data_IF_023525697238
#
_entry.id   IF_023525697238
#
_cell.length_a   1.000
_cell.length_b   1.000
_cell.length_c   1.000
_cell.angle_alpha   90.00
_cell.angle_beta   90.00
_cell.angle_gamma   90.00
#
_symmetry.space_group_name_H-M   'P 1'
#
loop_
_entity.id
_entity.type
_entity.pdbx_description
1 polymer ?
#
# COMPACT_ATOMS: atom_id res chain seq x y z
N UNK A 1 -56.01 -82.59 -29.71
CA UNK A 1 -56.75 -81.15 -30.77
C UNK A 1 -57.16 -79.85 -29.94
N UNK A 2 -55.91 -79.04 -30.54
CA UNK A 2 -56.29 -77.40 -29.68
C UNK A 2 -55.96 -77.10 -30.26
N UNK A 3 -56.32 -75.93 -31.25
CA UNK A 3 -55.97 -75.06 -32.11
C UNK A 3 -55.91 -73.68 -31.76
N UNK A 4 -54.53 -73.49 -31.87
CA UNK A 4 -53.50 -72.05 -31.25
C UNK A 4 -54.14 -70.98 -32.63
N UNK A 5 -54.99 -70.09 -32.23
CA UNK A 5 -54.66 -69.08 -33.20
C UNK A 5 -53.58 -67.73 -33.10
N UNK A 6 -53.23 -67.22 -34.21
CA UNK A 6 -51.93 -66.87 -34.10
C UNK A 6 -52.72 -65.39 -34.35
N UNK A 7 -52.79 -64.38 -33.44
CA UNK A 7 -52.91 -63.27 -34.04
C UNK A 7 -51.55 -62.32 -34.16
N UNK A 8 -51.75 -61.69 -35.42
CA UNK A 8 -50.65 -60.73 -36.35
C UNK A 8 -50.51 -59.10 -35.47
N UNK A 9 -50.31 -58.81 -34.79
CA UNK A 9 -49.96 -57.48 -33.94
C UNK A 9 -49.33 -56.75 -35.17
N UNK A 10 -49.47 -55.72 -36.13
CA UNK A 10 -49.20 -54.61 -36.76
C UNK A 10 -48.60 -53.45 -35.88
N UNK A 11 -47.39 -53.18 -35.58
CA UNK A 11 -46.91 -52.39 -34.62
C UNK A 11 -46.08 -51.42 -35.59
N UNK A 12 -47.51 -49.97 -36.12
CA UNK A 12 -46.83 -49.12 -36.84
C UNK A 12 -45.61 -47.97 -36.12
N UNK A 13 -44.21 -48.21 -36.53
CA UNK A 13 -43.74 -46.98 -36.11
C UNK A 13 -43.60 -46.02 -36.80
N UNK A 14 -43.97 -44.78 -35.60
CA UNK A 14 -44.10 -43.64 -35.79
C UNK A 14 -42.30 -43.38 -35.29
N UNK A 15 -41.81 -42.64 -36.14
CA UNK A 15 -40.55 -42.29 -36.32
C UNK A 15 -40.88 -40.52 -35.80
N UNK A 16 -40.57 -40.25 -34.46
CA UNK A 16 -40.64 -38.97 -33.92
C UNK A 16 -39.13 -38.85 -33.64
N UNK A 17 -38.88 -37.62 -34.89
CA UNK A 17 -37.64 -36.76 -35.08
C UNK A 17 -37.71 -36.05 -33.87
N UNK A 18 -37.22 -35.83 -32.80
CA UNK A 18 -36.74 -35.19 -31.96
C UNK A 18 -36.13 -34.54 -32.13
N UNK A 19 -36.05 -32.77 -33.08
CA UNK A 19 -35.07 -31.61 -33.13
C UNK A 19 -34.64 -31.68 -31.89
N UNK A 20 -33.45 -31.69 -32.00
CA UNK A 20 -33.09 -30.90 -30.51
C UNK A 20 -32.89 -29.91 -30.88
N UNK A 21 -33.99 -28.94 -30.15
CA UNK A 21 -33.43 -27.14 -29.97
C UNK A 21 -32.10 -26.93 -29.00
N UNK A 22 -31.14 -27.27 -29.28
CA UNK A 22 -30.09 -26.67 -28.83
C UNK A 22 -30.83 -25.03 -28.11
N UNK A 23 -30.46 -25.04 -26.54
CA UNK A 23 -30.70 -24.03 -25.56
C UNK A 23 -29.50 -23.26 -26.09
N UNK A 24 -29.41 -21.97 -26.80
CA UNK A 24 -28.03 -21.15 -27.28
C UNK A 24 -27.74 -20.64 -25.77
N UNK A 25 -27.42 -21.24 -25.01
CA UNK A 25 -27.26 -20.68 -23.49
C UNK A 25 -26.87 -19.45 -23.65
N UNK A 26 -27.11 -18.68 -22.63
CA UNK A 26 -27.55 -16.90 -22.52
C UNK A 26 -26.04 -16.69 -22.21
N UNK A 27 -25.39 -15.93 -23.46
CA UNK A 27 -23.90 -15.76 -22.58
C UNK A 27 -23.95 -15.17 -21.39
N UNK A 28 -23.02 -15.29 -20.77
CA UNK A 28 -23.04 -15.01 -19.33
C UNK A 28 -22.58 -13.10 -19.22
N UNK A 29 -23.36 -12.45 -18.66
CA UNK A 29 -23.02 -11.20 -18.88
C UNK A 29 -21.39 -10.71 -18.25
N UNK A 30 -20.60 -10.28 -18.99
CA UNK A 30 -19.35 -9.86 -18.50
C UNK A 30 -19.09 -8.16 -18.05
N UNK A 31 -20.01 -7.28 -18.02
CA UNK A 31 -20.46 -6.28 -18.06
C UNK A 31 -19.67 -6.04 -16.29
N UNK A 32 -18.80 -4.83 -16.53
CA UNK A 32 -18.70 -4.11 -14.97
C UNK A 32 -17.54 -4.21 -14.68
N UNK A 33 -17.27 -4.52 -13.55
CA UNK A 33 -15.48 -4.57 -12.96
C UNK A 33 -15.01 -5.86 -12.83
N UNK A 34 -13.86 -5.60 -13.33
CA UNK A 34 -12.72 -7.33 -12.96
C UNK A 34 -11.47 -6.74 -12.69
N UNK A 35 -10.64 -7.99 -12.05
CA UNK A 35 -9.52 -7.94 -11.34
C UNK A 35 -8.97 -8.80 -12.58
N UNK A 36 -8.16 -8.44 -13.64
CA UNK A 36 -7.17 -8.62 -14.64
C UNK A 36 -5.68 -9.19 -14.05
N UNK A 37 -5.45 -10.69 -13.94
CA UNK A 37 -4.44 -10.70 -13.90
C UNK A 37 -3.62 -11.57 -15.91
N UNK A 38 -2.17 -11.05 -15.67
CA UNK A 38 -1.50 -11.08 -17.16
C UNK A 38 -0.24 -12.07 -16.59
N UNK A 39 -0.11 -13.04 -16.98
CA UNK A 39 0.46 -13.90 -16.83
C UNK A 39 1.74 -14.62 -17.73
N UNK A 40 3.21 -13.56 -18.27
CA UNK A 40 4.21 -13.28 -18.67
C UNK A 40 4.97 -14.69 -18.25
N UNK A 41 6.06 -14.68 -19.45
CA UNK A 41 7.17 -15.57 -19.21
C UNK A 41 8.06 -15.02 -18.19
N UNK A 42 7.87 -15.53 -16.50
CA UNK A 42 8.58 -14.58 -15.83
C UNK A 42 8.33 -13.84 -14.82
N UNK A 43 7.02 -13.04 -15.00
CA UNK A 43 6.38 -11.89 -14.72
C UNK A 43 4.85 -11.89 -14.38
N UNK A 44 4.07 -11.53 -13.55
CA UNK A 44 2.85 -11.33 -13.63
C UNK A 44 2.14 -10.01 -13.48
N UNK A 45 1.29 -9.75 -14.13
CA UNK A 45 0.84 -8.01 -13.67
C UNK A 45 -0.82 -8.42 -13.82
N UNK A 46 -0.91 -7.44 -12.30
CA UNK A 46 -2.62 -7.51 -12.20
C UNK A 46 -3.12 -5.91 -12.35
N UNK A 47 -4.14 -5.91 -13.07
CA UNK A 47 -4.95 -4.57 -13.46
C UNK A 47 -6.14 -4.74 -12.86
N UNK A 48 -7.15 -3.05 -12.54
CA UNK A 48 -8.28 -3.03 -12.82
C UNK A 48 -8.75 -2.84 -14.17
N UNK A 49 -9.76 -3.62 -14.85
CA UNK A 49 -10.44 -3.55 -16.08
C UNK A 49 -11.94 -3.17 -15.70
N UNK A 50 -12.56 -2.49 -16.62
CA UNK A 50 -13.84 -1.98 -16.68
C UNK A 50 -14.61 -2.84 -18.03
N UNK A 51 -15.79 -3.35 -18.60
CA UNK A 51 -16.37 -4.11 -19.32
C UNK A 51 -17.62 -3.32 -19.35
N UNK A 52 -17.99 -2.98 -21.01
CA UNK A 52 -19.62 -2.83 -21.39
C UNK A 52 -20.05 -3.51 -22.23
N UNK A 53 -21.01 -4.28 -22.47
CA UNK A 53 -21.07 -5.19 -23.37
C UNK A 53 -22.53 -4.82 -23.91
N UNK A 54 -22.77 -4.61 -24.73
CA UNK A 54 -23.81 -3.93 -25.59
C UNK A 54 -23.52 -5.05 -27.06
N UNK A 55 -24.99 -5.81 -27.43
CA UNK A 55 -25.16 -6.74 -28.23
C UNK A 55 -24.25 -7.55 -27.74
N UNK A 56 -23.42 -8.18 -29.28
CA UNK A 56 -22.12 -8.58 -29.24
C UNK A 56 -20.56 -7.65 -28.99
N UNK A 57 -20.74 -6.17 -29.10
CA UNK A 57 -19.50 -5.54 -28.92
C UNK A 57 -19.52 -5.38 -27.59
N UNK A 58 -17.79 -5.16 -27.24
CA UNK A 58 -17.48 -4.81 -25.83
C UNK A 58 -16.67 -4.18 -26.02
N UNK A 59 -16.72 -2.78 -25.25
CA UNK A 59 -16.24 -1.39 -24.91
C UNK A 59 -15.41 -1.95 -23.29
N UNK A 60 -14.42 -1.39 -23.17
CA UNK A 60 -13.72 -0.51 -21.37
C UNK A 60 -12.74 -0.45 -21.27
N UNK A 61 -11.84 0.08 -20.66
CA UNK A 61 -10.61 0.60 -19.95
C UNK A 61 -9.69 -0.47 -19.00
N UNK A 62 -8.70 -0.24 -19.01
CA UNK A 62 -7.84 -0.75 -17.92
C UNK A 62 -6.79 0.39 -17.83
N UNK A 63 -6.91 0.84 -16.20
CA UNK A 63 -6.07 2.30 -16.48
C UNK A 63 -6.54 3.26 -17.50
N UNK A 64 -5.82 3.69 -17.87
CA UNK A 64 -5.97 4.68 -19.13
C UNK A 64 -5.85 4.28 -20.39
N UNK A 65 -5.88 2.84 -20.94
CA UNK A 65 -5.95 1.67 -21.85
C UNK A 65 -7.10 1.84 -22.49
N UNK A 66 -7.55 2.15 -23.45
CA UNK A 66 -9.19 1.70 -24.42
C UNK A 66 -8.95 0.25 -24.40
N UNK A 67 -10.35 -0.31 -24.32
CA UNK A 67 -10.45 -1.48 -24.72
C UNK A 67 -11.27 -1.66 -26.05
N UNK A 68 -11.27 -2.37 -26.57
CA UNK A 68 -12.65 -2.83 -27.83
C UNK A 68 -12.63 -4.47 -27.89
N UNK A 69 -13.85 -4.93 -28.42
CA UNK A 69 -13.58 -6.27 -28.76
C UNK A 69 -15.00 -7.12 -28.72
N UNK A 70 -15.42 -8.12 -28.71
CA UNK A 70 -16.53 -9.19 -29.15
C UNK A 70 -16.75 -10.16 -28.46
N UNK A 71 -18.27 -10.60 -28.39
CA UNK A 71 -18.08 -12.22 -28.05
C UNK A 71 -19.20 -12.45 -29.23
N UNK A 72 -18.54 -13.94 -29.38
CA UNK A 72 -18.83 -14.71 -30.87
C UNK A 72 -18.73 -16.03 -30.19
N UNK A 73 -19.53 -17.01 -30.38
CA UNK A 73 -20.01 -18.38 -30.04
C UNK A 73 -19.28 -18.56 -28.71
N UNK A 74 -19.33 -17.83 -27.07
CA UNK A 74 -19.29 -17.48 -26.04
C UNK A 74 -17.52 -17.45 -26.07
N UNK A 75 -16.87 -17.33 -27.58
CA UNK A 75 -15.43 -16.62 -27.26
C UNK A 75 -15.13 -15.33 -27.19
N UNK A 76 -14.79 -14.63 -26.04
CA UNK A 76 -14.23 -13.27 -25.62
C UNK A 76 -13.05 -13.12 -26.55
N UNK A 77 -12.92 -11.95 -27.19
CA UNK A 77 -11.74 -11.36 -27.89
C UNK A 77 -11.38 -9.81 -27.44
N UNK A 78 -10.61 -9.52 -26.78
CA UNK A 78 -10.48 -8.13 -26.72
C UNK A 78 -9.23 -7.48 -27.00
N UNK A 79 -9.04 -6.21 -27.44
CA UNK A 79 -8.04 -5.58 -27.92
C UNK A 79 -7.75 -4.34 -27.08
N UNK A 80 -6.44 -4.32 -26.56
CA UNK A 80 -6.07 -3.22 -26.11
C UNK A 80 -5.60 -1.80 -27.50
N UNK A 81 -6.29 -0.83 -26.93
CA UNK A 81 -5.89 0.26 -27.73
C UNK A 81 -4.87 1.52 -27.48
N UNK A 82 -3.73 1.34 -28.06
CA UNK A 82 -3.08 2.68 -27.87
C UNK A 82 -3.89 3.95 -28.06
N UNK A 83 -2.90 5.21 -27.43
CA UNK A 83 -3.79 6.74 -27.70
C UNK A 83 -3.95 6.74 -29.11
N UNK A 84 -3.61 6.29 -30.02
CA UNK A 84 -3.35 6.72 -31.54
C UNK A 84 -3.93 5.34 -31.99
N UNK A 85 -4.61 4.59 -31.28
CA UNK A 85 -5.69 3.56 -31.94
C UNK A 85 -5.24 2.40 -32.01
N UNK A 86 -3.94 1.84 -32.14
CA UNK A 86 -3.45 1.00 -32.93
C UNK A 86 -3.81 -0.46 -31.49
N UNK A 87 -3.60 -1.83 -32.23
CA UNK A 87 -3.33 -2.66 -31.31
C UNK A 87 -2.36 -3.31 -30.64
N UNK A 88 -2.06 -2.83 -29.56
CA UNK A 88 -0.92 -2.98 -28.70
C UNK A 88 -0.95 -4.58 -27.81
N UNK A 89 -2.04 -4.99 -27.29
CA UNK A 89 -2.32 -6.77 -27.20
C UNK A 89 -3.58 -6.97 -27.70
N UNK A 90 -3.69 -8.24 -27.94
CA UNK A 90 -5.29 -8.92 -28.21
C UNK A 90 -5.27 -10.17 -27.92
N UNK A 91 -6.19 -10.14 -26.53
CA UNK A 91 -6.59 -11.50 -25.88
C UNK A 91 -7.90 -12.07 -26.03
N UNK A 92 -7.52 -13.70 -26.39
CA UNK A 92 -9.04 -14.22 -26.51
C UNK A 92 -9.41 -15.26 -25.66
N UNK A 93 -10.08 -15.72 -25.15
CA UNK A 93 -10.80 -15.95 -24.25
C UNK A 93 -12.31 -16.49 -23.96
N UNK A 94 -13.01 -16.97 -22.94
CA UNK A 94 -14.13 -17.60 -22.46
C UNK A 94 -14.43 -17.45 -21.21
N UNK A 95 -15.44 -17.11 -21.01
CA UNK A 95 -16.02 -17.07 -19.34
C UNK A 95 -16.41 -18.72 -18.96
N UNK A 96 -16.00 -18.92 -17.37
CA UNK A 96 -15.99 -20.35 -17.08
C UNK A 96 -16.49 -19.59 -15.51
N UNK A 97 -17.60 -20.18 -14.62
CA UNK A 97 -18.02 -20.43 -13.80
C UNK A 97 -17.43 -19.00 -12.90
N UNK A 98 -17.67 -17.87 -13.83
CA UNK A 98 -18.05 -16.22 -12.74
C UNK A 98 -16.81 -15.49 -13.03
N UNK A 99 -15.71 -16.10 -13.74
CA UNK A 99 -14.53 -15.73 -14.40
C UNK A 99 -14.19 -15.85 -15.63
N UNK A 100 -13.04 -14.78 -16.22
CA UNK A 100 -13.00 -14.98 -17.60
C UNK A 100 -11.39 -15.64 -17.85
N UNK A 101 -11.27 -16.19 -18.56
CA UNK A 101 -9.67 -17.03 -18.97
C UNK A 101 -9.33 -16.78 -20.64
N UNK A 102 -8.03 -17.19 -20.83
CA UNK A 102 -7.60 -17.19 -21.97
C UNK A 102 -6.10 -17.26 -22.48
N UNK A 103 -5.77 -16.70 -23.64
CA UNK A 103 -4.24 -16.26 -23.83
C UNK A 103 -4.44 -15.36 -24.56
N UNK A 104 -3.24 -14.50 -24.31
CA UNK A 104 -3.27 -13.41 -25.03
C UNK A 104 -2.00 -13.11 -25.61
N UNK A 105 -1.86 -12.26 -26.68
CA UNK A 105 -0.03 -11.54 -27.31
C UNK A 105 -0.15 -10.34 -26.97
N UNK A 106 0.91 -9.32 -25.99
CA UNK A 106 1.63 -8.41 -26.44
C UNK A 106 2.68 -8.03 -26.84
N UNK A 107 2.90 -7.34 -28.16
CA UNK A 107 4.01 -7.10 -28.75
C UNK A 107 4.85 -8.34 -29.39
N UNK A 108 3.95 -9.24 -29.37
CA UNK A 108 4.70 -10.67 -29.87
C UNK A 108 4.85 -11.42 -28.71
N UNK A 109 4.77 -11.07 -27.49
CA UNK A 109 4.76 -12.00 -26.18
C UNK A 109 3.58 -13.07 -25.67
N UNK A 110 3.48 -13.97 -26.09
CA UNK A 110 2.42 -14.98 -25.82
C UNK A 110 2.60 -14.89 -23.88
N UNK A 111 1.08 -15.14 -23.65
CA UNK A 111 0.66 -14.69 -21.94
C UNK A 111 -0.42 -15.30 -21.80
N UNK A 112 -0.60 -16.56 -21.02
CA UNK A 112 -2.01 -16.85 -20.66
C UNK A 112 -2.46 -15.29 -19.43
N UNK A 113 -3.85 -15.29 -19.42
CA UNK A 113 -4.45 -14.17 -18.94
C UNK A 113 -5.67 -14.94 -17.90
N UNK A 114 -6.43 -14.51 -17.19
CA UNK A 114 -7.73 -14.46 -16.24
C UNK A 114 -8.15 -13.13 -15.59
N UNK A 115 -9.24 -13.00 -15.62
CA UNK A 115 -10.07 -12.21 -14.69
C UNK A 115 -11.28 -12.50 -13.64
N UNK A 116 -11.45 -11.96 -12.18
CA UNK A 116 -12.28 -12.70 -11.64
C UNK A 116 -13.01 -11.03 -11.23
N UNK A 117 -14.29 -11.32 -10.62
CA UNK A 117 -15.00 -9.87 -10.30
C UNK A 117 -14.01 -9.60 -8.82
N UNK A 118 -14.18 -8.38 -8.20
CA UNK A 118 -13.63 -7.91 -7.01
C UNK A 118 -14.18 -8.24 -6.28
N UNK A 119 -13.67 -8.89 -5.22
CA UNK A 119 -13.83 -9.41 -3.65
C UNK A 119 -15.29 -8.51 -3.55
N UNK A 120 -16.65 -8.96 -2.90
CA UNK A 120 -17.43 -8.05 -2.52
C UNK A 120 -17.21 -7.96 -1.22
N UNK A 121 -17.86 -6.95 -0.60
CA UNK A 121 -18.12 -6.80 1.27
C UNK A 121 -18.87 -7.62 1.33
N UNK A 122 -18.73 -8.40 2.22
CA UNK A 122 -19.53 -8.94 3.78
C UNK A 122 -20.66 -7.66 3.67
N UNK A 123 -22.24 -8.25 3.92
CA UNK A 123 -22.93 -7.06 4.61
C UNK A 123 -22.75 -6.57 5.55
N UNK A 124 -23.24 -5.46 5.94
CA UNK A 124 -22.70 -4.37 7.31
C UNK A 124 -22.22 -3.39 7.66
N UNK A 125 -21.76 -3.13 6.28
CA UNK A 125 -20.65 -1.82 6.03
C UNK A 125 -19.35 -2.49 6.81
N UNK A 126 -18.63 -1.37 7.00
CA UNK A 126 -17.14 -0.76 8.07
C UNK A 126 -17.18 -1.25 8.91
N UNK A 127 -16.24 -2.98 9.02
CA UNK A 127 -16.04 -3.14 10.01
C UNK A 127 -14.48 -2.66 11.08
N UNK A 128 -14.52 -3.13 12.90
CA UNK A 128 -13.25 -2.79 13.21
C UNK A 128 -13.00 -3.97 13.38
N UNK A 129 -11.48 -4.39 13.20
CA UNK A 129 -10.75 -5.70 13.64
C UNK A 129 -10.27 -5.72 14.74
N UNK A 130 -9.97 -6.28 15.73
CA UNK A 130 -8.86 -6.28 16.70
C UNK A 130 -7.82 -7.50 16.65
N UNK A 131 -6.82 -6.96 16.38
CA UNK A 131 -5.94 -8.13 15.50
C UNK A 131 -4.48 -8.08 16.11
N UNK A 132 -4.21 -9.19 16.81
CA UNK A 132 -3.08 -9.34 17.93
C UNK A 132 -2.06 -10.02 16.80
N UNK A 133 -1.16 -9.75 16.66
CA UNK A 133 0.29 -9.85 15.62
C UNK A 133 0.83 -11.41 16.65
N UNK A 134 0.70 -12.23 15.92
CA UNK A 134 1.47 -13.21 16.11
C UNK A 134 2.88 -13.40 15.67
N UNK A 135 2.93 -12.84 14.59
CA UNK A 135 4.51 -13.17 13.60
C UNK A 135 4.95 -11.51 13.17
N UNK A 136 5.95 -11.14 13.05
CA UNK A 136 6.67 -10.16 12.89
C UNK A 136 7.45 -10.02 11.55
N UNK A 137 7.79 -9.54 10.78
CA UNK A 137 8.32 -9.61 9.44
C UNK A 137 9.13 -8.17 8.99
N UNK A 138 10.73 -8.42 8.64
CA UNK A 138 11.81 -7.65 8.81
C UNK A 138 12.03 -7.63 7.13
N UNK A 139 10.96 -7.76 6.85
CA UNK A 139 11.22 -7.48 4.89
C UNK A 139 10.21 -7.05 4.01
N UNK A 140 9.77 -6.05 3.64
CA UNK A 140 8.78 -5.80 2.92
C UNK A 140 8.61 -6.98 1.51
N UNK A 141 7.69 -7.81 1.32
CA UNK A 141 7.77 -9.01 0.32
C UNK A 141 6.23 -8.80 -0.37
N UNK A 142 5.91 -9.56 -1.62
CA UNK A 142 4.75 -9.66 -2.07
C UNK A 142 4.26 -11.11 -2.01
N UNK A 143 5.38 -11.27 -1.04
CA UNK A 143 5.69 -13.50 -1.22
C UNK A 143 5.01 -13.57 0.28
N UNK A 144 4.88 -12.72 1.49
CA UNK A 144 4.61 -12.63 2.58
C UNK A 144 3.19 -13.23 2.76
N UNK A 145 2.40 -14.11 3.44
CA UNK A 145 1.08 -14.31 3.15
C UNK A 145 0.13 -13.51 3.90
N UNK A 146 -0.83 -12.79 3.90
CA UNK A 146 -1.63 -11.88 4.52
C UNK A 146 -1.87 -12.37 5.64
N UNK A 147 -1.54 -11.42 6.65
CA UNK A 147 -2.31 -11.71 8.32
C UNK A 147 -3.23 -11.49 8.34
N UNK A 148 -4.50 -10.84 7.92
CA UNK A 148 -5.12 -10.33 7.76
C UNK A 148 -5.83 -9.89 6.65
N UNK A 149 -7.15 -9.71 6.05
CA UNK A 149 -7.62 -9.22 4.63
C UNK A 149 -9.03 -8.03 5.80
N UNK A 150 -8.87 -7.13 4.98
CA UNK A 150 -10.23 -5.96 5.34
C UNK A 150 -10.48 -5.47 3.72
N UNK A 151 -11.34 -4.51 4.20
CA UNK A 151 -12.09 -3.85 3.30
C UNK A 151 -11.79 -2.56 2.98
N UNK A 152 -11.81 -1.55 2.32
CA UNK A 152 -11.30 0.56 2.27
C UNK A 152 -12.91 0.58 2.98
N UNK A 153 -12.32 1.45 3.90
CA UNK A 153 -13.44 2.14 5.31
C UNK A 153 -12.75 0.91 6.45
N UNK A 154 -12.66 -0.03 6.67
CA UNK A 154 -12.44 -1.21 7.57
C UNK A 154 -11.10 -0.15 8.53
N UNK A 155 -11.47 -0.45 9.98
CA UNK A 155 -10.58 -0.27 10.84
C UNK A 155 -9.84 -1.50 11.50
N UNK A 156 -8.40 -1.48 11.88
CA UNK A 156 -7.98 -2.57 12.42
C UNK A 156 -7.52 -1.81 13.59
N UNK A 157 -7.11 -2.07 15.25
CA UNK A 157 -6.78 -2.18 16.36
C UNK A 157 -5.33 -3.23 16.16
N UNK A 158 -4.10 -2.68 16.46
CA UNK A 158 -3.13 -3.64 16.43
C UNK A 158 -2.42 -3.03 17.46
N UNK A 159 -0.85 -4.00 17.67
CA UNK A 159 0.36 -3.61 18.36
C UNK A 159 1.18 -3.74 17.20
N UNK A 160 2.49 -3.21 17.84
CA UNK A 160 3.96 -4.03 17.73
C UNK A 160 4.29 -3.74 18.12
N UNK A 161 5.72 -4.56 17.72
CA UNK A 161 7.24 -4.78 18.99
C UNK A 161 7.44 -3.62 18.57
N UNK A 162 8.70 -3.23 19.27
CA UNK A 162 10.20 -2.44 19.18
C UNK A 162 10.92 -3.27 18.06
N UNK A 163 11.63 -1.80 17.45
CA UNK A 163 12.50 -2.17 16.93
C UNK A 163 13.77 -3.28 17.23
N UNK A 164 13.48 -3.21 18.25
CA UNK A 164 14.52 -4.62 18.99
C UNK A 164 13.78 -5.97 18.51
N UNK A 165 12.49 -5.88 18.63
CA UNK A 165 11.82 -7.15 18.63
C UNK A 165 11.19 -7.52 19.82
N UNK A 166 11.06 -6.45 20.83
CA UNK A 166 10.14 -6.40 22.33
C UNK A 166 9.09 -6.04 22.36
N UNK A 167 8.41 -6.74 23.06
CA UNK A 167 6.38 -6.39 23.11
C UNK A 167 6.42 -5.52 24.20
N UNK A 168 5.52 -5.13 24.45
CA UNK A 168 4.73 -4.31 25.64
C UNK A 168 5.01 -5.22 27.23
N UNK A 169 5.17 -6.51 27.39
CA UNK A 169 5.00 -7.43 28.66
C UNK A 169 7.35 -7.38 28.41
N UNK A 170 8.36 -6.46 27.66
CA UNK A 170 9.50 -6.56 27.35
C UNK A 170 9.82 -8.73 27.22
N UNK A 171 9.00 -8.81 26.79
CA UNK A 171 9.31 -10.32 25.73
C UNK A 171 9.84 -9.96 24.14
N UNK A 172 10.71 -11.03 24.05
CA UNK A 172 11.21 -10.93 22.69
C UNK A 172 10.61 -11.54 22.04
N UNK A 173 9.93 -11.21 20.86
CA UNK A 173 9.40 -12.07 19.94
C UNK A 173 9.48 -12.03 18.46
N UNK A 174 10.52 -11.16 18.17
CA UNK A 174 11.17 -11.44 17.00
C UNK A 174 12.92 -10.97 16.87
N UNK A 175 13.88 -11.04 16.06
CA UNK A 175 15.18 -10.75 15.70
C UNK A 175 14.77 -9.44 15.61
N UNK A 176 15.76 -8.61 15.97
CA UNK A 176 15.62 -6.81 15.52
C UNK A 176 15.86 -6.49 13.96
N UNK A 177 15.97 -5.48 13.90
CA UNK A 177 15.43 -4.83 12.53
C UNK A 177 14.49 -4.20 11.98
N UNK A 178 13.41 -3.79 12.75
CA UNK A 178 11.82 -2.72 12.61
C UNK A 178 11.35 -4.44 12.19
N UNK A 179 10.82 -5.36 13.26
CA UNK A 179 9.96 -6.20 12.95
C UNK A 179 8.64 -5.17 12.65
N UNK A 180 7.83 -5.42 11.73
CA UNK A 180 6.71 -5.05 11.18
C UNK A 180 5.56 -6.28 11.28
N UNK A 181 4.28 -5.58 11.76
CA UNK A 181 2.72 -6.58 11.84
C UNK A 181 2.47 -6.24 10.53
N UNK A 182 1.55 -7.20 10.25
CA UNK A 182 0.89 -7.31 8.86
C UNK A 182 1.92 -8.63 8.00
N UNK A 183 1.28 -9.34 6.76
CA UNK A 183 0.98 -7.52 5.88
C UNK A 183 -0.50 -7.73 6.20
N UNK A 184 -1.68 -6.47 5.84
CA UNK A 184 -2.78 -6.35 6.05
C UNK A 184 -2.86 -6.14 4.45
N UNK A 185 -3.54 -7.30 3.80
CA UNK A 185 -4.46 -7.12 2.83
C UNK A 185 -5.69 -6.45 2.83
N UNK A 186 -5.57 -5.52 1.25
CA UNK A 186 -6.71 -4.37 1.17
C UNK A 186 -7.35 -5.25 0.43
N UNK A 187 -8.91 -5.14 0.24
CA UNK A 187 -9.65 -5.83 -0.74
C UNK A 187 -10.03 -5.25 -1.79
N UNK A 188 -9.62 -5.68 -3.52
CA UNK A 188 -9.65 -4.58 -4.50
C UNK A 188 -8.58 -3.57 -4.88
N UNK A 189 -7.57 -3.60 -3.81
CA UNK A 189 -6.65 -2.54 -4.08
C UNK A 189 -5.76 -3.23 -5.20
N UNK A 190 -5.62 -3.00 -6.43
CA UNK A 190 -4.64 -3.21 -7.54
C UNK A 190 -3.32 -2.21 -7.81
N UNK A 191 -2.18 -2.33 -8.39
CA UNK A 191 -1.50 -1.87 -8.81
C UNK A 191 -2.07 -0.76 -9.65
N UNK A 192 -1.32 0.48 -9.42
CA UNK A 192 -2.08 1.78 -9.84
C UNK A 192 -2.73 2.65 -9.13
N UNK A 193 -3.34 2.12 -8.09
CA UNK A 193 -4.06 2.67 -7.05
C UNK A 193 -3.30 3.33 -5.90
N UNK A 194 -4.51 4.23 -5.34
CA UNK A 194 -3.34 4.68 -4.05
C UNK A 194 -3.80 4.13 -2.71
N UNK A 195 -3.53 3.53 -1.89
CA UNK A 195 -3.81 3.05 -0.72
C UNK A 195 -3.70 4.14 0.58
N UNK A 196 -4.92 4.81 0.82
CA UNK A 196 -4.81 5.58 2.18
C UNK A 196 -5.24 5.08 3.42
N UNK A 197 -4.11 5.57 4.55
CA UNK A 197 -4.25 4.97 5.88
C UNK A 197 -4.02 6.15 6.88
N UNK A 198 -5.50 6.20 7.38
CA UNK A 198 -5.15 7.03 8.49
C UNK A 198 -5.48 6.88 10.11
N UNK A 199 -4.30 7.08 10.79
CA UNK A 199 -3.76 6.81 11.93
C UNK A 199 -4.72 7.38 12.52
N UNK A 200 -5.61 6.95 13.59
CA UNK A 200 -6.74 6.92 14.32
C UNK A 200 -6.31 7.18 16.15
N UNK A 201 -5.23 6.59 16.03
CA UNK A 201 -4.82 6.37 17.05
C UNK A 201 -3.06 5.43 16.98
N UNK A 202 -2.53 6.07 18.22
CA UNK A 202 -1.15 6.27 18.19
C UNK A 202 -0.55 6.15 19.68
N UNK A 203 0.24 5.02 20.13
CA UNK A 203 0.09 5.42 21.51
C UNK A 203 1.19 4.39 22.11
N UNK A 204 2.20 4.53 23.05
CA UNK A 204 3.07 3.60 23.92
C UNK A 204 2.75 2.64 24.70
N UNK A 205 2.53 1.77 24.43
CA UNK A 205 1.93 0.29 25.42
C UNK A 205 3.08 -0.38 26.69
N UNK A 206 4.02 0.41 26.69
CA UNK A 206 4.66 0.11 27.53
C UNK A 206 5.66 1.34 28.35
N UNK A 207 6.32 1.84 29.21
CA UNK A 207 7.03 2.42 30.27
C UNK A 207 8.66 2.82 30.16
N UNK A 208 8.80 2.39 29.01
CA UNK A 208 10.77 2.58 28.94
C UNK A 208 10.55 2.34 27.58
N UNK A 209 11.83 3.22 26.81
CA UNK A 209 12.40 3.04 25.82
C UNK A 209 13.94 3.12 25.52
N UNK A 210 14.22 2.73 24.69
CA UNK A 210 16.20 2.28 23.89
C UNK A 210 15.66 3.86 23.14
N UNK A 211 17.19 4.36 23.16
CA UNK A 211 17.93 5.01 22.11
C UNK A 211 19.16 4.83 21.32
N UNK A 212 19.40 5.25 20.61
CA UNK A 212 20.56 5.27 20.56
C UNK A 212 21.54 6.09 20.95
N UNK A 213 22.97 6.60 20.73
CA UNK A 213 23.77 6.93 21.62
C UNK A 213 25.15 8.30 21.06
N UNK A 214 24.79 7.86 19.56
CA UNK A 214 25.77 8.53 18.77
C UNK A 214 25.17 9.10 17.26
N UNK A 215 25.52 9.89 17.32
CA UNK A 215 24.79 11.27 15.72
C UNK A 215 25.55 10.43 14.15
N UNK A 216 24.53 10.10 13.60
CA UNK A 216 24.90 9.18 12.37
C UNK A 216 25.60 10.08 11.84
N UNK A 217 26.24 9.40 10.58
CA UNK A 217 27.68 9.87 10.14
C UNK A 217 27.03 10.67 8.92
N UNK A 218 26.18 10.55 8.29
CA UNK A 218 25.48 11.02 7.23
C UNK A 218 25.28 12.66 7.70
N UNK A 219 25.11 13.01 9.15
CA UNK A 219 24.63 14.46 9.43
C UNK A 219 25.92 15.24 9.90
N UNK A 220 27.19 14.65 10.22
CA UNK A 220 28.17 15.16 10.33
C UNK A 220 29.36 15.37 9.35
N UNK A 221 29.89 16.44 9.52
CA UNK A 221 31.36 16.85 8.87
C UNK A 221 32.27 15.00 9.06
N UNK A 222 33.24 14.77 8.27
CA UNK A 222 34.22 13.97 8.03
C UNK A 222 35.33 14.49 9.50
N UNK A 223 35.97 15.63 9.27
CA UNK A 223 36.57 15.89 10.46
C UNK A 223 35.83 15.63 12.16
N UNK A 224 34.27 15.71 12.48
CA UNK A 224 34.01 15.96 13.32
C UNK A 224 33.85 14.71 14.08
N UNK A 225 33.39 13.61 12.80
CA UNK A 225 32.80 12.61 13.56
C UNK A 225 34.15 11.33 13.66
N UNK A 226 35.66 11.92 13.09
CA UNK A 226 36.60 11.16 13.62
C UNK A 226 36.94 11.62 15.16
N UNK A 227 36.93 12.48 15.38
CA UNK A 227 37.00 13.23 16.76
C UNK A 227 36.21 12.77 17.83
N UNK A 228 35.31 12.20 17.76
CA UNK A 228 33.93 12.52 18.63
C UNK A 228 34.53 11.30 19.70
N UNK A 229 33.88 12.04 20.82
CA UNK A 229 34.55 11.63 22.26
C UNK A 229 33.22 11.24 22.61
N UNK A 230 32.99 9.63 22.73
CA UNK A 230 32.05 9.00 23.21
C UNK A 230 32.54 8.27 24.78
N UNK A 231 30.83 9.09 25.35
CA UNK A 231 30.97 8.20 26.56
C UNK A 231 31.21 6.78 27.13
N UNK A 232 32.17 6.02 28.00
CA UNK A 232 32.02 4.90 28.56
C UNK A 232 30.95 4.36 29.04
N UNK A 233 30.43 3.18 28.88
CA UNK A 233 29.16 2.56 29.82
C UNK A 233 27.82 3.60 30.07
N UNK A 234 27.82 4.53 28.56
CA UNK A 234 26.73 5.61 28.95
C UNK A 234 25.34 4.38 29.40
N UNK A 235 24.48 4.63 28.95
CA UNK A 235 22.87 4.02 29.03
C UNK A 235 21.66 5.00 28.73
N UNK A 236 21.90 4.49 27.64
CA UNK A 236 20.01 4.99 26.86
C UNK A 236 19.17 4.60 26.75
N UNK A 237 18.81 4.26 27.87
CA UNK A 237 17.30 3.62 28.34
C UNK A 237 16.63 4.56 29.00
N UNK A 238 15.32 4.88 28.74
CA UNK A 238 14.72 6.08 29.19
C UNK A 238 13.20 5.43 29.80
N UNK A 239 12.55 5.98 30.59
CA UNK A 239 11.47 5.93 31.14
C UNK A 239 10.33 6.79 30.63
N UNK A 240 9.44 6.26 30.22
CA UNK A 240 8.08 6.89 29.63
C UNK A 240 7.30 7.06 30.93
N UNK A 241 6.88 8.89 31.24
CA UNK A 241 5.79 8.89 31.56
C UNK A 241 4.72 9.70 30.92
N UNK A 242 3.82 8.69 30.25
CA UNK A 242 2.39 9.21 29.45
C UNK A 242 1.43 10.02 30.69
N UNK A 243 1.30 10.10 31.97
CA UNK A 243 0.79 10.91 32.62
C UNK A 243 1.35 12.60 32.64
N UNK A 244 2.50 12.73 32.15
CA UNK A 244 3.08 13.49 32.33
C UNK A 244 3.37 14.17 30.84
N UNK A 245 3.03 13.40 29.85
CA UNK A 245 3.49 13.45 28.29
C UNK A 245 5.11 13.71 28.34
N UNK A 246 6.08 12.97 29.18
CA UNK A 246 7.09 12.91 28.82
C UNK A 246 8.20 11.92 29.03
N UNK A 247 9.40 12.01 28.67
CA UNK A 247 11.08 10.83 28.92
C UNK A 247 11.61 11.58 29.40
N UNK A 248 12.78 10.90 29.93
CA UNK A 248 13.60 11.31 30.77
C UNK A 248 14.59 9.69 30.90
N UNK A 249 15.74 10.11 31.07
CA UNK A 249 16.73 9.35 31.11
C UNK A 249 16.70 8.50 32.72
N UNK A 250 16.67 7.06 32.55
CA UNK A 250 16.92 6.34 33.68
C UNK A 250 17.96 6.42 34.50
N UNK A 251 19.12 6.85 34.01
CA UNK A 251 20.41 6.76 34.67
C UNK A 251 21.04 8.05 34.01
N UNK A 252 20.64 9.12 33.74
CA UNK A 252 21.53 10.59 33.42
C UNK A 252 22.84 10.89 34.09
N UNK A 253 23.67 11.09 33.33
CA UNK A 253 24.80 12.09 33.27
C UNK A 253 24.26 13.51 33.94
N UNK A 254 24.83 13.99 34.71
CA UNK A 254 24.68 15.25 35.69
C UNK A 254 23.99 16.22 35.21
N UNK A 255 25.22 16.18 33.85
CA UNK A 255 24.21 17.51 32.80
C UNK A 255 22.83 17.14 32.51
N UNK A 256 22.56 16.16 32.40
CA UNK A 256 21.08 15.33 31.61
C UNK A 256 20.34 15.29 32.80
N UNK A 257 20.29 15.95 34.27
CA UNK A 257 19.20 14.70 35.18
C UNK A 257 18.14 15.76 35.18
N UNK A 258 18.12 16.92 34.54
CA UNK A 258 16.77 17.37 34.10
C UNK A 258 16.08 17.59 32.86
N UNK A 259 16.66 16.83 32.30
CA UNK A 259 16.26 16.83 31.00
C UNK A 259 15.27 15.62 30.86
N UNK A 260 13.70 16.53 29.97
CA UNK A 260 12.87 15.91 29.88
C UNK A 260 12.44 16.10 28.10
N UNK A 261 11.79 15.06 27.48
CA UNK A 261 11.64 15.26 26.62
C UNK A 261 10.17 14.73 25.94
N UNK A 262 9.69 15.44 25.35
CA UNK A 262 7.49 15.56 25.48
C UNK A 262 7.87 14.44 24.27
N UNK A 263 6.67 13.59 25.14
CA UNK A 263 5.81 12.13 24.06
C UNK A 263 5.54 12.75 22.92
N UNK A 264 5.65 12.51 21.83
CA UNK A 264 5.20 12.42 20.59
C UNK A 264 4.97 10.78 19.70
N UNK A 265 4.27 10.27 20.24
CA UNK A 265 4.46 8.89 19.82
C UNK A 265 3.77 9.06 18.15
N UNK A 266 4.66 8.01 17.28
CA UNK A 266 4.91 7.77 16.43
C UNK A 266 5.06 6.54 15.43
N UNK A 267 4.72 6.23 14.46
CA UNK A 267 5.26 5.11 13.27
C UNK A 267 6.24 5.74 12.44
N UNK A 268 7.36 4.95 12.73
CA UNK A 268 8.59 5.16 11.90
C UNK A 268 8.46 4.55 10.85
N UNK A 269 8.01 3.17 10.56
CA UNK A 269 7.67 2.13 9.66
C UNK A 269 6.25 2.08 9.07
N UNK A 270 6.18 2.90 7.82
CA UNK A 270 4.82 2.30 7.44
C UNK A 270 4.95 2.32 5.42
N UNK A 271 4.04 1.09 5.57
CA UNK A 271 4.40 0.79 4.18
C UNK A 271 4.17 -0.60 3.02
N UNK A 272 3.68 -0.41 1.92
CA UNK A 272 3.40 -1.70 1.11
C UNK A 272 4.33 -2.74 0.54
N UNK A 273 3.90 -3.84 -0.24
CA UNK A 273 4.86 -4.78 -0.66
C UNK A 273 5.42 -3.86 -2.19
N UNK A 274 6.80 -4.06 -2.49
CA UNK A 274 7.44 -2.95 -2.88
C UNK A 274 6.78 -3.38 -4.11
N UNK A 275 7.32 -2.65 -5.55
CA UNK A 275 7.09 -3.36 -7.10
C UNK A 275 8.12 -4.43 -7.40
N UNK A 276 7.45 -5.08 -8.28
CA UNK A 276 8.09 -6.20 -9.27
C UNK A 276 8.27 -7.36 -7.64
N UNK A 277 9.66 -8.39 -8.26
CA UNK A 277 9.29 -8.91 -7.04
C UNK A 277 10.75 -8.95 -5.75
N UNK A 278 10.55 -7.43 -5.16
CA UNK A 278 11.78 -7.13 -4.88
C UNK A 278 11.57 -7.23 -3.06
N UNK A 279 12.59 -7.91 -2.64
CA UNK A 279 12.26 -7.99 -1.12
C UNK A 279 13.24 -6.78 -0.18
N UNK A 280 12.97 -6.28 0.58
CA UNK A 280 13.38 -5.26 0.85
C UNK A 280 13.30 -5.07 2.75
N UNK A 281 14.86 -4.76 2.97
CA UNK A 281 14.70 -4.96 4.32
C UNK A 281 13.78 -3.37 5.00
N UNK A 282 13.24 -4.22 6.85
CA UNK A 282 11.62 -2.96 7.20
C UNK A 282 12.49 -1.63 7.95
N UNK A 283 13.67 -1.67 7.62
CA UNK A 283 14.90 -0.31 8.25
C UNK A 283 15.35 0.07 7.08
N UNK A 284 14.81 -0.50 5.76
CA UNK A 284 14.63 0.77 4.58
C UNK A 284 13.52 0.82 4.33
N UNK A 285 13.67 2.39 3.12
CA UNK A 285 12.50 2.78 2.86
C UNK A 285 12.41 3.30 1.07
N UNK A 286 11.26 3.64 0.47
CA UNK A 286 11.57 3.98 -1.11
C UNK A 286 10.26 4.28 -0.98
N UNK A 287 9.84 4.38 -2.51
CA UNK A 287 8.68 4.92 -3.03
C UNK A 287 7.68 4.07 -2.48
N UNK A 288 7.66 2.89 -2.17
CA UNK A 288 6.52 1.78 -1.47
C UNK A 288 6.18 2.11 -0.27
N UNK A 289 7.04 3.74 0.18
CA UNK A 289 7.06 3.87 2.04
C UNK A 289 8.22 2.91 2.48
N UNK A 290 7.62 2.52 3.86
CA UNK A 290 8.61 1.45 4.62
C UNK A 290 9.26 2.50 6.06
N UNK A 291 10.50 2.78 6.51
CA UNK A 291 11.54 3.07 7.01
C UNK A 291 11.27 4.80 7.35
N UNK A 292 9.98 5.33 6.72
CA UNK A 292 10.01 6.57 6.51
C UNK A 292 10.96 8.07 8.08
N UNK A 293 10.59 7.41 8.96
CA UNK A 293 11.32 7.72 10.11
C UNK A 293 10.94 9.19 10.30
N UNK A 294 9.50 9.78 9.60
CA UNK A 294 8.72 11.34 9.66
C UNK A 294 7.96 11.49 10.71
N UNK A 295 8.46 12.13 11.88
CA UNK A 295 7.83 12.59 13.15
C UNK A 295 6.83 13.30 13.16
N UNK A 296 5.93 13.15 11.87
CA UNK A 296 4.69 13.67 12.12
C UNK A 296 3.67 12.61 11.14
N UNK A 297 4.35 11.44 10.98
CA UNK A 297 3.36 10.10 10.90
C UNK A 297 3.16 9.77 12.31
N UNK A 298 1.68 10.08 12.90
CA UNK A 298 1.36 10.36 14.22
C UNK A 298 -0.19 9.68 14.11
N UNK A 299 -0.72 9.77 15.56
CA UNK A 299 -2.29 10.28 15.54
C UNK A 299 -2.68 11.61 15.00
N UNK A 300 -3.69 11.05 14.18
CA UNK A 300 -4.54 12.32 13.07
C UNK A 300 -3.62 12.24 12.03
N UNK A 301 -2.62 11.68 11.35
CA UNK A 301 -1.91 11.63 9.99
C UNK A 301 -3.21 10.70 9.26
N UNK A 302 -3.05 10.94 8.07
CA UNK A 302 -3.09 10.33 6.88
C UNK A 302 -1.90 9.90 5.90
N UNK A 303 -1.70 9.12 5.56
CA UNK A 303 -0.81 8.49 5.18
C UNK A 303 -0.75 8.14 3.73
N UNK A 304 -0.73 8.26 2.29
CA UNK A 304 -0.96 7.89 1.14
C UNK A 304 0.06 7.20 0.58
N UNK A 305 0.09 6.09 -0.11
CA UNK A 305 1.05 4.80 -0.09
C UNK A 305 0.60 4.71 -2.07
N UNK A 306 1.46 4.28 -2.45
CA UNK A 306 1.43 3.75 -4.06
C UNK A 306 1.19 2.55 -4.21
N UNK A 307 0.03 1.80 -4.57
CA UNK A 307 -0.21 0.32 -4.82
C UNK A 307 0.78 -0.36 -5.71
N UNK A 308 1.36 -1.28 -5.60
CA UNK A 308 2.44 -2.09 -6.34
C UNK A 308 1.85 -3.25 -6.35
N UNK A 309 0.85 -4.21 -5.38
CA UNK A 309 0.73 -5.37 -5.63
C UNK A 309 -0.32 -5.52 -5.16
N UNK A 310 -1.16 -6.51 -6.01
CA UNK A 310 -2.86 -7.01 -5.59
C UNK A 310 -2.77 -6.95 -3.79
N UNK A 311 -3.69 -6.40 -3.38
CA UNK A 311 -4.01 -5.83 -2.00
C UNK A 311 -3.03 -5.19 -1.22
N UNK A 312 -2.01 -4.48 -2.12
CA UNK A 312 -1.16 -3.38 -1.53
C UNK A 312 -0.08 -3.98 -0.42
N UNK A 313 -0.68 -4.86 0.30
CA UNK A 313 0.52 -5.89 1.56
C UNK A 313 1.04 -4.57 2.63
N UNK A 314 -0.09 -4.14 3.33
CA UNK A 314 -0.03 -3.00 4.12
C UNK A 314 1.32 -3.67 5.40
N UNK A 315 2.64 -2.79 5.73
CA UNK A 315 3.21 -3.40 7.57
C UNK A 315 3.31 -2.56 7.22
N UNK A 316 3.10 -2.05 9.11
CA UNK A 316 3.16 -1.38 10.15
C UNK A 316 3.73 -1.51 11.14
N UNK A 317 4.94 -0.58 11.99
CA UNK A 317 5.50 -0.88 12.78
C UNK A 317 6.44 0.28 13.92
N UNK A 318 7.74 -0.34 14.34
CA UNK A 318 8.56 0.60 14.52
C UNK A 318 8.26 2.01 15.29
N UNK A 319 8.00 1.75 16.47
CA UNK A 319 7.11 2.31 17.52
C UNK A 319 7.91 3.65 17.97
N UNK A 320 8.06 4.97 17.82
CA UNK A 320 8.68 6.21 18.48
C UNK A 320 8.04 6.69 19.23
N UNK A 321 8.13 7.19 20.56
CA UNK A 321 7.72 7.85 21.86
C UNK A 321 8.27 9.30 21.55
N UNK A 322 9.14 9.37 20.74
CA UNK A 322 9.46 10.33 20.76
C UNK A 322 11.10 10.57 19.19
N UNK A 323 10.92 11.35 18.52
CA UNK A 323 12.04 11.65 17.59
C UNK A 323 12.00 13.11 17.03
N UNK A 324 13.60 13.31 16.89
CA UNK A 324 13.74 14.64 16.70
C UNK A 324 13.93 14.47 14.93
N UNK A 325 14.04 15.84 14.11
CA UNK A 325 14.12 15.80 12.91
C UNK A 325 15.68 15.23 12.21
N UNK A 326 15.41 14.10 11.37
CA UNK A 326 16.23 13.32 10.95
C UNK A 326 17.01 11.81 11.64
N UNK A 327 16.07 11.61 12.62
CA UNK A 327 16.81 10.33 13.65
C UNK A 327 17.93 10.48 14.23
N UNK A 328 18.77 11.59 14.18
CA UNK A 328 20.02 12.08 14.69
C UNK A 328 20.97 11.30 15.39
N UNK A 329 20.15 10.69 16.49
CA UNK A 329 20.99 8.67 16.88
C UNK A 329 21.13 7.71 16.17
N UNK A 330 20.46 7.75 15.14
CA UNK A 330 20.60 6.56 14.57
C UNK A 330 19.28 5.87 15.24
N UNK A 331 18.70 5.69 16.11
CA UNK A 331 17.58 5.07 16.63
C UNK A 331 16.71 6.35 17.42
N UNK A 332 15.75 6.48 17.20
CA UNK A 332 14.64 6.98 17.99
C UNK A 332 14.42 6.81 19.57
N UNK A 333 13.54 7.28 20.60
CA UNK A 333 12.91 6.67 21.49
C UNK A 333 12.26 5.51 21.13
N UNK A 334 12.83 4.15 21.12
CA UNK A 334 12.25 2.98 20.06
C UNK A 334 11.67 2.47 21.13
N UNK A 335 9.93 1.54 21.03
CA UNK A 335 9.43 1.43 21.95
C UNK A 335 8.34 0.22 21.63
N UNK A 336 7.65 -0.22 22.05
CA UNK A 336 6.25 -0.92 21.70
C UNK A 336 5.14 -0.19 21.26
N UNK A 337 4.12 -0.52 20.49
CA UNK A 337 3.56 0.58 20.53
C UNK A 337 1.94 -0.18 20.48
N UNK A 338 0.47 0.48 20.88
CA UNK A 338 -0.65 0.07 20.11
C UNK A 338 -0.97 1.50 19.22
N UNK A 339 -1.89 0.36 18.00
CA UNK A 339 -2.27 1.84 17.62
C UNK A 339 -3.46 1.04 16.40
N UNK A 340 -4.40 1.97 16.24
CA UNK A 340 -5.60 2.61 15.69
C UNK A 340 -5.48 2.69 14.32
N UNK A 341 -5.63 2.00 12.96
CA UNK A 341 -5.75 2.74 11.70
C UNK A 341 -7.07 2.15 10.69
N UNK A 342 -7.54 3.16 10.12
CA UNK A 342 -8.58 3.06 9.00
C UNK A 342 -7.60 2.73 7.63
N UNK A 343 -8.41 2.15 6.61
CA UNK A 343 -7.73 2.18 5.72
C UNK A 343 -8.95 2.79 4.25
N UNK A 344 -8.17 3.47 3.51
CA UNK A 344 -9.02 3.29 1.84
C UNK A 344 -8.75 3.18 0.88
N UNK A 345 -9.27 3.63 0.04
CA UNK A 345 -8.30 2.98 -1.25
C UNK A 345 -9.20 4.38 -2.51
N UNK A 346 -8.28 4.96 -3.32
CA UNK A 346 -8.41 5.88 -4.35
C UNK A 346 -7.97 4.99 -5.28
N UNK A 347 -8.81 4.83 -6.30
CA UNK A 347 -8.71 4.07 -7.59
C UNK A 347 -8.52 4.60 -8.99
N UNK A 348 -7.58 3.80 -9.61
CA UNK A 348 -6.86 4.35 -10.99
C UNK A 348 -6.36 5.68 -10.60
N UNK A 349 -6.00 6.01 -9.03
CA UNK A 349 -4.79 7.06 -8.70
C UNK A 349 -3.94 7.07 -8.38
N UNK A 350 -2.59 6.99 -9.50
CA UNK A 350 -1.23 6.37 -9.04
C UNK A 350 -0.17 7.96 -8.68
N UNK A 351 0.18 7.40 -7.55
CA UNK A 351 1.07 8.13 -6.85
C UNK A 351 2.66 8.22 -7.04
N UNK A 352 3.62 8.75 -7.09
CA UNK A 352 5.25 8.60 -7.30
C UNK A 352 5.71 8.60 -6.09
N UNK A 353 5.68 9.11 -5.24
CA UNK A 353 6.09 8.34 -3.73
C UNK A 353 5.20 8.78 -2.61
N UNK A 354 5.18 8.56 -1.45
CA UNK A 354 4.31 8.29 -0.31
C UNK A 354 4.39 10.37 -0.22
N UNK A 355 2.78 10.20 0.34
CA UNK A 355 2.07 11.54 0.84
C UNK A 355 1.67 11.15 2.48
N UNK A 356 1.72 11.93 2.81
CA UNK A 356 0.96 12.56 3.97
C UNK A 356 -0.34 13.95 4.61
N UNK A 357 -1.12 13.79 5.15
CA UNK A 357 -1.69 15.11 5.65
C UNK A 357 -1.92 15.24 6.96
N UNK A 358 -2.52 15.90 7.70
CA UNK A 358 -2.91 16.17 8.81
C UNK A 358 -3.87 17.44 9.36
N UNK A 359 -3.55 18.18 10.49
CA UNK A 359 -4.51 19.26 10.52
C UNK A 359 -3.96 20.19 9.64
N UNK A 360 -2.84 20.35 9.84
CA UNK A 360 -2.01 21.81 9.23
C UNK A 360 -1.40 21.95 8.18
N UNK A 361 -0.84 20.84 7.43
CA UNK A 361 -0.10 20.57 5.91
C UNK A 361 -0.60 19.21 5.61
N UNK A 362 -0.33 19.66 3.93
CA UNK A 362 -0.33 18.52 3.05
C UNK A 362 1.38 18.32 3.30
N UNK A 363 1.83 16.85 2.76
CA UNK A 363 3.34 16.62 3.17
C UNK A 363 3.81 15.75 1.72
N UNK A 364 4.66 15.76 0.85
CA UNK A 364 5.03 14.87 -0.37
C UNK A 364 6.43 14.14 0.33
N UNK A 365 6.52 13.32 0.98
CA UNK A 365 7.55 12.45 1.16
C UNK A 365 8.94 12.31 -0.28
N UNK A 366 10.16 12.85 0.18
CA UNK A 366 10.77 12.22 -1.19
C UNK A 366 12.02 11.37 -0.08
N UNK A 367 12.40 10.39 -1.19
CA UNK A 367 13.31 9.33 -0.08
C UNK A 367 14.18 9.07 -1.48
N UNK A 368 15.75 9.15 -1.02
CA UNK A 368 16.58 9.10 -1.81
C UNK A 368 17.89 8.72 -1.78
N UNK A 369 18.99 8.27 -2.16
CA UNK A 369 20.32 7.89 -1.62
C UNK A 369 21.12 8.95 -1.23
N UNK A 370 20.81 10.26 -1.68
CA UNK A 370 21.43 11.94 -1.53
C UNK A 370 19.52 12.41 -0.91
N UNK A 371 20.26 13.54 -0.07
CA UNK A 371 19.11 14.74 0.25
C UNK A 371 18.89 15.71 -0.77
N UNK A 372 19.85 15.99 -2.07
CA UNK A 372 19.71 16.41 -3.26
C UNK A 372 18.59 15.59 -3.88
N UNK A 373 18.60 14.37 -3.73
CA UNK A 373 17.61 13.36 -4.37
C UNK A 373 16.10 13.68 -4.13
N UNK A 374 16.56 13.52 -2.64
CA UNK A 374 14.96 13.20 -1.49
C UNK A 374 14.24 14.78 -1.47
N UNK A 375 15.35 15.45 -1.67
CA UNK A 375 14.62 16.89 -1.79
C UNK A 375 13.46 16.69 -3.82
N UNK A 376 14.37 16.91 -4.86
CA UNK A 376 13.59 16.79 -5.95
C UNK A 376 12.65 15.54 -5.67
N UNK A 377 12.91 14.72 -5.16
CA UNK A 377 11.42 13.83 -5.24
C UNK A 377 10.63 14.27 -3.95
N UNK A 378 10.82 15.04 -2.85
CA UNK A 378 9.68 16.04 -2.44
C UNK A 378 8.65 16.94 -3.14
N UNK A 379 9.63 17.60 -3.51
CA UNK A 379 9.33 19.05 -4.18
C UNK A 379 8.36 18.25 -5.76
N UNK A 380 9.10 17.23 -6.58
CA UNK A 380 8.17 16.78 -7.70
C UNK A 380 7.02 16.64 -6.82
N UNK A 381 7.03 15.55 -6.06
CA UNK A 381 5.36 15.24 -6.14
C UNK A 381 4.53 16.03 -5.44
N UNK A 382 5.23 17.05 -4.03
CA UNK A 382 3.99 18.67 -4.05
C UNK A 382 3.38 18.74 -4.99
N UNK A 383 4.02 19.41 -6.40
CA UNK A 383 3.94 19.58 -7.61
C UNK A 383 2.63 19.11 -7.96
N UNK A 384 2.95 17.97 -8.73
CA UNK A 384 2.27 16.75 -8.88
C UNK A 384 0.84 17.05 -8.45
N UNK A 385 1.24 17.11 -6.80
CA UNK A 385 -0.17 16.97 -5.90
C UNK A 385 -0.85 18.37 -6.19
N UNK A 386 -0.16 19.54 -6.07
CA UNK A 386 -0.96 20.92 -6.69
C UNK A 386 -1.46 20.69 -7.65
N UNK A 387 -1.15 19.95 -8.92
CA UNK A 387 -1.55 20.25 -10.19
C UNK A 387 -2.78 19.10 -10.37
N UNK A 388 -2.47 18.01 -9.80
CA UNK A 388 -3.29 16.92 -10.01
C UNK A 388 -4.98 17.65 -9.25
N UNK A 389 -4.59 17.63 -7.86
CA UNK A 389 -6.35 17.73 -7.15
C UNK A 389 -6.70 19.43 -6.73
N UNK A 390 -5.56 20.22 -6.79
CA UNK A 390 -6.24 21.55 -6.80
C UNK A 390 -6.00 22.35 -8.21
N UNK A 391 -5.52 21.40 -9.20
CA UNK A 391 -5.73 21.87 -10.90
C UNK A 391 -5.14 23.26 -11.52
N UNK A 392 -3.98 22.99 -10.36
CA UNK A 392 -3.08 24.13 -10.99
C UNK A 392 -2.24 24.13 -12.02
N UNK A 393 -2.04 25.16 -12.90
CA UNK A 393 -1.08 24.80 -13.76
C UNK A 393 0.57 24.80 -13.30
N UNK A 394 2.04 24.81 -13.85
CA UNK A 394 2.90 24.75 -13.77
C UNK A 394 3.39 26.33 -13.44
N UNK A 395 3.13 27.07 -13.55
CA UNK A 395 3.02 28.71 -13.12
C UNK A 395 2.58 28.84 -11.83
N UNK A 396 1.36 29.03 -11.80
CA UNK A 396 0.58 28.75 -10.30
C UNK A 396 1.02 27.95 -9.46
N UNK A 397 1.38 26.61 -9.31
CA UNK A 397 2.40 25.53 -8.83
C UNK A 397 3.56 26.29 -8.26
N UNK A 398 4.33 27.15 -9.21
CA UNK A 398 6.18 27.98 -8.88
C UNK A 398 5.80 28.74 -7.89
N UNK A 399 4.61 29.74 -8.01
CA UNK A 399 3.83 30.75 -7.21
C UNK A 399 3.72 30.03 -5.75
N UNK A 400 2.67 28.83 -5.84
CA UNK A 400 2.96 28.63 -4.09
C UNK A 400 3.95 28.07 -3.71
N UNK A 401 4.27 27.43 -4.15
CA UNK A 401 5.86 26.36 -3.70
C UNK A 401 6.83 27.56 -3.56
N UNK A 402 6.96 28.75 -4.53
CA UNK A 402 7.83 29.64 -4.20
C UNK A 402 8.15 29.90 -3.04
N UNK A 403 6.24 30.49 -2.30
CA UNK A 403 6.64 31.21 -1.08
C UNK A 403 6.10 30.41 -0.07
N UNK A 404 5.35 29.31 -0.22
CA UNK A 404 4.47 28.64 1.10
C UNK A 404 5.18 27.62 1.36
N UNK A 405 5.83 26.55 0.36
CA UNK A 405 6.67 25.80 0.69
C UNK A 405 7.65 25.62 2.42
N UNK A 406 7.67 24.28 2.86
CA UNK A 406 8.90 24.51 3.96
C UNK A 406 9.33 23.25 3.68
N UNK A 407 10.33 22.87 4.48
CA UNK A 407 10.63 21.11 4.32
C UNK A 407 11.39 20.78 5.47
N UNK A 408 11.12 19.46 5.27
CA UNK A 408 11.86 18.74 7.00
C UNK A 408 12.96 18.05 6.52
N UNK A 409 13.50 17.87 7.73
CA UNK A 409 14.63 16.82 7.47
C UNK A 409 14.13 15.34 7.48
N UNK A 410 13.72 14.36 7.39
CA UNK A 410 12.93 13.30 8.27
C UNK A 410 13.83 12.17 8.72
N UNK A 411 14.75 11.65 7.73
CA UNK A 411 15.54 10.22 8.20
C UNK A 411 17.09 10.45 7.54
N UNK A 412 17.73 10.60 8.49
CA UNK A 412 19.40 10.90 7.60
C UNK A 412 20.39 9.00 7.93
N UNK A 413 19.51 7.96 8.51
CA UNK A 413 19.68 7.03 8.97
C UNK A 413 19.62 6.26 7.84
N UNK A 414 20.38 5.27 7.62
CA UNK A 414 19.98 4.06 6.43
C UNK A 414 20.97 4.23 5.11
N UNK A 415 20.47 3.38 4.30
CA UNK A 415 21.13 3.79 3.07
C UNK A 415 20.04 4.73 2.03
N UNK A 416 19.23 4.91 2.52
CA UNK A 416 18.38 6.13 2.24
C UNK A 416 18.04 7.32 3.38
N UNK A 417 17.67 8.77 2.63
CA UNK A 417 17.49 9.83 3.27
C UNK A 417 16.17 10.08 2.96
N UNK A 418 15.71 10.72 3.53
CA UNK A 418 14.10 11.34 3.72
C UNK A 418 13.46 13.04 3.93
N UNK A 419 13.22 13.59 2.91
CA UNK A 419 13.04 15.11 3.15
C UNK A 419 11.38 14.96 2.50
N UNK A 420 10.77 15.73 3.23
CA UNK A 420 9.40 16.10 3.50
C UNK A 420 9.12 17.65 2.45
N UNK A 421 8.55 17.73 2.11
CA UNK A 421 8.18 19.42 1.12
C UNK A 421 6.28 19.04 1.83
N UNK A 422 6.32 19.88 3.16
CA UNK A 422 4.79 20.11 3.60
C UNK A 422 4.21 21.82 3.00
N UNK A 423 3.48 21.99 3.04
CA UNK A 423 2.49 23.65 2.73
C UNK A 423 1.51 23.22 3.85
N UNK A 424 0.72 24.83 4.37
CA UNK A 424 0.35 24.66 5.02
C UNK A 424 -1.06 24.84 4.22
N UNK A 425 -2.26 24.22 5.19
CA UNK A 425 -4.13 24.04 4.51
C UNK A 425 -4.66 25.47 4.78
N UNK A 426 -4.11 26.20 5.50
CA UNK A 426 -4.70 27.53 5.37
C UNK A 426 -3.92 28.30 4.46
N UNK A 427 -2.91 28.11 3.41
CA UNK A 427 -2.26 28.45 2.48
C UNK A 427 -3.31 28.26 1.54
N UNK A 428 -3.63 26.91 1.10
CA UNK A 428 -3.98 26.16 0.14
C UNK A 428 -6.13 26.49 0.27
N UNK A 429 -6.37 27.10 1.57
CA UNK A 429 -7.99 27.33 1.59
C UNK A 429 -8.27 28.58 0.86
N UNK A 430 -7.39 29.23 0.48
CA UNK A 430 -6.98 30.46 0.21
C UNK A 430 -7.51 30.50 -1.54
N UNK A 431 -7.21 29.22 -1.91
CA UNK A 431 -7.41 28.96 -3.39
C UNK A 431 -8.82 29.22 -3.77
N UNK A 432 -9.29 29.37 -4.67
CA UNK A 432 -10.13 29.44 -5.65
C UNK A 432 -10.56 28.42 -6.32
N UNK A 433 -11.92 27.53 -5.56
CA UNK A 433 -11.90 26.31 -6.58
C UNK A 433 -12.78 26.20 -7.45
#
# INVERSE_FOLDING_TARGET
MLRILVSILLISMLSISAQAQGTATKAEDISGQWILTEQFPGDTHTHRMSLQVTDNKITGQSGTTKIEGTIADAVITLKWLTQDGRVDATFTGKAQGGNLKGEGEWIGIKLQWSARRPTARPEGGPRTHNFTPTEFHRTFSYAIPPALRIFPGDTVKTKSVDAGGTDENSVRRSLGGNPLSGPFFIEGAVPGDTLVVKLNRVRTNRDWAQSGQSMVGNALSPGYLMNLNRAKNFSSRWKLDPSKGVAYLENPTDPLKQLTIPLQPMLGCVGVAPPGRDVIRTGDSGIFGGNMDYNQIREGTTVYLPVFQEGALLFMGDGHAAQGDGELTGDALETSMEFEFTVDLIPDKSIGTPRAENADYIMAIGIGGSLDQALQRATTEMARWLEGDYKLNSTETAMIMGFAVKYDVADLVGTQVSIVAKIPKTTLAQLKR
#
